data_IF_984625628037
#
_entry.id   IF_984625628037
#
_cell.length_a   1.000
_cell.length_b   1.000
_cell.length_c   1.000
_cell.angle_alpha   90.00
_cell.angle_beta   90.00
_cell.angle_gamma   90.00
#
_symmetry.space_group_name_H-M   'P 1'
#
loop_
_entity.id
_entity.type
_entity.pdbx_description
1 polymer ?
#
# COMPACT_ATOMS: atom_id res chain seq x y z
N UNK A 1 -14.68 13.57 -3.40
CA UNK A 1 -15.13 12.15 -2.47
C UNK A 1 -14.40 13.55 -1.17
N UNK A 2 -15.20 14.09 0.16
CA UNK A 2 -14.63 14.54 1.53
C UNK A 2 -13.59 13.86 1.62
N UNK A 3 -12.22 14.29 2.68
CA UNK A 3 -11.30 13.30 2.94
C UNK A 3 -11.95 13.10 4.13
N UNK A 4 -11.40 11.94 5.09
CA UNK A 4 -12.03 11.57 6.27
C UNK A 4 -10.26 11.10 6.63
N UNK A 5 -9.66 11.57 7.78
CA UNK A 5 -8.12 11.01 8.65
C UNK A 5 -8.60 10.16 9.18
N UNK A 6 -7.88 9.14 9.59
CA UNK A 6 -8.01 8.39 10.11
C UNK A 6 -7.20 8.61 11.41
N UNK A 7 -8.50 7.92 12.77
CA UNK A 7 -8.43 9.09 14.02
C UNK A 7 -7.44 8.29 14.81
N UNK A 8 -6.56 9.41 15.40
CA UNK A 8 -5.08 8.76 16.46
C UNK A 8 -5.78 7.60 17.81
N UNK A 9 -5.20 6.46 17.78
CA UNK A 9 -5.27 5.95 18.42
C UNK A 9 -4.88 5.87 19.63
N UNK A 10 -5.65 5.73 20.91
CA UNK A 10 -5.32 5.64 22.60
C UNK A 10 -3.97 4.62 23.04
N UNK A 11 -3.04 4.73 23.59
CA UNK A 11 -2.16 3.99 24.54
C UNK A 11 -3.27 2.96 25.21
N UNK A 12 -2.53 1.91 25.57
CA UNK A 12 -2.84 0.88 26.14
C UNK A 12 -3.33 1.57 27.49
N UNK A 13 -2.55 2.20 27.90
CA UNK A 13 -2.62 2.97 29.79
C UNK A 13 -4.27 4.10 29.54
N UNK A 14 -4.71 4.39 28.79
CA UNK A 14 -5.45 5.60 28.51
C UNK A 14 -6.69 4.74 28.45
N UNK A 15 -6.66 3.26 27.36
CA UNK A 15 -7.90 2.31 27.56
C UNK A 15 -8.22 1.94 28.28
N UNK A 16 -7.48 1.75 29.75
CA UNK A 16 -8.16 1.04 30.99
C UNK A 16 -9.10 1.74 31.44
N UNK A 17 -10.05 1.80 31.38
CA UNK A 17 -11.64 1.82 32.07
C UNK A 17 -12.67 2.17 31.03
N UNK A 18 -12.50 2.25 29.89
CA UNK A 18 -13.77 1.91 29.25
C UNK A 18 -14.69 1.04 28.94
N UNK A 19 -16.07 1.08 28.82
CA UNK A 19 -16.35 -0.30 28.61
C UNK A 19 -15.72 -0.91 27.39
N UNK A 20 -15.69 -2.50 27.95
CA UNK A 20 -15.26 -3.12 26.39
C UNK A 20 -16.30 -3.28 25.73
N UNK A 21 -16.58 -3.43 24.34
CA UNK A 21 -17.86 -4.21 23.65
C UNK A 21 -17.14 -5.50 23.90
N UNK A 22 -18.31 -6.32 24.24
CA UNK A 22 -18.34 -7.47 24.22
C UNK A 22 -18.19 -7.96 22.77
N UNK A 23 -17.78 -9.23 22.56
CA UNK A 23 -17.69 -9.98 20.95
C UNK A 23 -15.52 -10.53 20.73
N UNK A 24 -15.20 -10.17 19.63
CA UNK A 24 -14.34 -10.67 18.87
C UNK A 24 -13.26 -9.54 18.66
N UNK A 25 -11.76 -10.15 19.34
CA UNK A 25 -11.35 -8.81 18.93
C UNK A 25 -9.65 -9.70 18.31
N UNK A 26 -9.33 -8.84 17.76
CA UNK A 26 -7.84 -8.77 17.12
C UNK A 26 -6.74 -8.20 17.54
N UNK A 27 -5.47 -8.70 17.94
CA UNK A 27 -4.03 -7.71 17.71
C UNK A 27 -3.04 -8.36 16.99
N UNK A 28 -2.94 -7.35 16.01
CA UNK A 28 -1.94 -7.02 15.18
C UNK A 28 -0.58 -6.42 14.73
N UNK A 29 0.19 -6.80 14.27
CA UNK A 29 1.51 -6.06 14.43
C UNK A 29 1.39 -4.61 13.87
N UNK A 30 1.42 -4.03 15.22
CA UNK A 30 1.77 -2.59 14.51
C UNK A 30 2.78 -2.27 13.35
N UNK A 31 2.66 -1.46 12.63
CA UNK A 31 3.59 -1.42 11.30
C UNK A 31 3.81 -0.29 11.29
N UNK A 32 5.33 0.12 11.24
CA UNK A 32 5.66 1.27 11.62
C UNK A 32 6.08 2.02 9.89
N UNK A 33 5.65 2.56 9.21
CA UNK A 33 6.06 3.33 8.06
C UNK A 33 4.86 4.91 8.18
N UNK A 34 3.95 5.29 7.41
CA UNK A 34 3.66 6.19 6.34
C UNK A 34 1.86 6.31 6.54
N UNK A 35 0.96 6.45 7.03
CA UNK A 35 0.19 6.43 6.64
C UNK A 35 -0.70 7.06 5.67
N UNK A 36 -1.40 5.93 4.59
CA UNK A 36 -1.98 6.62 3.42
C UNK A 36 -3.21 5.67 3.05
N UNK A 37 -4.24 6.33 2.32
CA UNK A 37 -5.38 6.12 2.27
C UNK A 37 -5.47 6.25 1.07
N UNK A 38 -6.76 5.55 0.63
CA UNK A 38 -6.87 5.10 -0.68
C UNK A 38 -8.34 5.62 -0.82
N UNK A 39 -9.20 6.56 -1.03
CA UNK A 39 -10.70 6.96 -1.33
C UNK A 39 -10.93 6.21 -2.47
N UNK A 40 -12.44 5.78 -2.65
CA UNK A 40 -13.19 5.32 -3.96
C UNK A 40 -14.22 5.70 -3.90
N UNK A 41 -14.76 6.31 -5.08
CA UNK A 41 -16.05 7.06 -5.16
C UNK A 41 -16.48 7.32 -6.95
N UNK A 42 -17.73 6.41 -7.10
CA UNK A 42 -17.82 6.59 -8.55
C UNK A 42 -17.42 6.07 -9.09
N UNK A 43 -16.29 4.73 -9.07
CA UNK A 43 -14.91 4.37 -9.87
C UNK A 43 -13.84 5.31 -9.86
N UNK A 44 -14.07 6.61 -8.98
CA UNK A 44 -12.51 7.05 -9.12
C UNK A 44 -11.65 6.59 -7.76
N UNK A 45 -10.72 6.66 -8.05
CA UNK A 45 -9.71 6.68 -6.66
C UNK A 45 -8.37 7.85 -6.68
N UNK A 46 -8.86 8.13 -5.27
CA UNK A 46 -8.26 9.28 -4.27
C UNK A 46 -7.36 8.99 -3.76
N UNK A 47 -5.96 9.60 -3.47
CA UNK A 47 -4.55 9.21 -2.83
C UNK A 47 -4.66 10.62 -1.55
N UNK A 48 -4.34 9.68 -0.61
CA UNK A 48 -3.83 10.56 0.25
C UNK A 48 -3.04 10.39 1.64
N UNK A 49 -2.52 11.48 2.28
CA UNK A 49 -1.87 11.01 3.41
C UNK A 49 -3.06 11.27 4.29
N UNK A 50 -2.59 11.42 5.94
CA UNK A 50 -2.65 11.05 7.00
C UNK A 50 -4.00 12.41 7.48
N UNK A 51 -3.60 13.71 6.81
CA UNK A 51 -4.23 14.74 6.50
C UNK A 51 -5.27 15.24 5.65
N UNK A 52 -4.31 15.11 4.74
CA UNK A 52 -5.16 15.56 3.05
C UNK A 52 -5.16 14.38 1.78
N UNK A 53 -6.28 14.72 1.01
CA UNK A 53 -5.46 14.33 -0.22
C UNK A 53 -4.18 14.53 -0.60
N UNK A 54 -3.65 13.64 -2.06
CA UNK A 54 -2.31 13.96 -2.37
C UNK A 54 -2.57 14.32 -3.93
N UNK A 55 -1.97 15.50 -4.24
CA UNK A 55 -1.67 15.55 -5.93
C UNK A 55 -1.00 14.82 -6.33
N UNK A 56 -1.14 14.76 -7.58
CA UNK A 56 -0.17 13.86 -8.77
C UNK A 56 1.44 14.45 -8.68
N UNK A 57 1.59 15.41 -8.62
CA UNK A 57 3.01 15.98 -7.86
C UNK A 57 3.39 15.84 -6.53
N UNK A 58 3.17 15.42 -5.54
CA UNK A 58 3.05 15.74 -4.19
C UNK A 58 4.03 14.27 -4.19
N UNK A 59 5.38 15.14 -3.35
CA UNK A 59 5.97 13.95 -2.99
C UNK A 59 5.60 13.37 -1.57
N UNK A 60 5.61 12.12 -1.87
CA UNK A 60 5.11 11.18 -0.47
C UNK A 60 5.73 9.51 -0.59
N UNK A 61 6.75 9.93 -0.58
CA UNK A 61 7.55 8.37 -0.66
C UNK A 61 7.63 7.53 -1.91
N UNK A 62 7.41 8.45 -3.14
CA UNK A 62 7.41 7.95 -4.31
C UNK A 62 5.96 6.66 -4.84
N UNK A 63 5.00 7.39 -3.49
CA UNK A 63 3.91 6.58 -4.07
C UNK A 63 3.45 6.21 -5.29
N UNK A 64 3.72 7.02 -6.58
CA UNK A 64 3.68 7.44 -7.67
C UNK A 64 3.76 5.85 -8.27
N UNK A 65 5.12 5.35 -7.51
CA UNK A 65 5.53 3.97 -8.13
C UNK A 65 4.11 2.57 -7.75
N UNK A 66 3.27 3.14 -6.91
CA UNK A 66 2.32 1.88 -6.19
C UNK A 66 0.85 2.37 -7.14
N UNK A 67 0.80 3.56 -7.69
CA UNK A 67 -0.65 4.47 -8.25
C UNK A 67 -1.99 3.63 -9.23
N UNK A 68 -1.00 2.99 -9.76
CA UNK A 68 -1.94 2.36 -10.52
C UNK A 68 -1.94 0.64 -9.98
N UNK A 69 -1.16 0.02 -9.75
CA UNK A 69 -1.28 -1.53 -8.85
C UNK A 69 -2.71 -0.87 -7.64
N UNK A 70 -2.27 0.21 -6.88
CA UNK A 70 -3.58 0.14 -5.64
C UNK A 70 -4.78 0.61 -5.94
N UNK A 71 -5.00 0.97 -7.21
CA UNK A 71 -6.17 1.62 -8.07
C UNK A 71 -6.95 0.77 -8.09
N UNK A 72 -6.24 -0.11 -9.01
CA UNK A 72 -7.11 -1.45 -9.47
C UNK A 72 -6.98 -2.66 -7.85
N UNK A 73 -6.03 -2.32 -7.07
CA UNK A 73 -6.77 -3.41 -6.18
C UNK A 73 -8.02 -2.63 -5.44
N UNK A 74 -8.01 -1.20 -4.74
CA UNK A 74 -8.47 -0.41 -4.06
C UNK A 74 -10.04 -0.92 -5.03
N UNK A 75 -9.99 -0.83 -6.28
CA UNK A 75 -11.55 -1.18 -7.23
C UNK A 75 -11.92 -2.66 -6.85
N UNK A 76 -11.04 -3.83 -6.49
CA UNK A 76 -11.25 -5.33 -6.44
C UNK A 76 -11.91 -5.11 -5.01
N UNK A 77 -11.43 -4.87 -4.10
CA UNK A 77 -11.51 -4.88 -2.74
C UNK A 77 -13.16 -4.10 -2.69
N UNK A 78 -13.22 -2.31 -3.79
CA UNK A 78 -14.74 -2.29 -3.01
C UNK A 78 -15.85 -2.96 -3.79
N UNK A 79 -15.30 -3.75 -5.09
CA UNK A 79 -15.90 -4.83 -5.97
C UNK A 79 -16.42 -5.81 -4.69
N UNK A 80 -15.64 -6.16 -4.30
CA UNK A 80 -15.68 -7.83 -3.70
C UNK A 80 -16.28 -7.46 -2.69
N UNK A 81 -16.77 -6.39 -1.62
CA UNK A 81 -17.14 -5.76 -0.44
C UNK A 81 -18.51 -5.65 -0.94
N UNK A 82 -18.84 -5.79 -2.57
CA UNK A 82 -20.50 -5.06 -2.72
C UNK A 82 -20.58 -3.44 -2.08
N UNK A 83 -19.38 -2.69 -2.71
CA UNK A 83 -19.67 -0.91 -1.70
C UNK A 83 -19.59 0.03 -2.85
N UNK A 84 -19.44 -0.76 -4.55
CA UNK A 84 -19.57 -0.23 -5.67
C UNK A 84 -20.17 1.32 -5.86
N UNK A 85 -21.91 1.40 -5.15
CA UNK A 85 -22.37 2.63 -4.86
C UNK A 85 -22.22 3.50 -3.31
N UNK A 86 -20.75 3.07 -2.74
CA UNK A 86 -20.47 3.78 -1.45
C UNK A 86 -19.23 4.73 -1.86
N UNK A 87 -18.96 5.54 -0.76
CA UNK A 87 -17.90 6.42 -0.63
C UNK A 87 -17.13 5.21 0.33
N UNK A 88 -15.65 4.96 -0.34
CA UNK A 88 -15.06 3.70 0.72
C UNK A 88 -14.09 4.39 0.22
N UNK A 89 -13.09 4.37 2.28
CA UNK A 89 -12.16 4.48 2.21
C UNK A 89 -11.14 3.36 2.86
N UNK A 90 -10.02 3.09 2.27
CA UNK A 90 -8.71 1.96 2.72
C UNK A 90 -7.66 3.01 3.15
N UNK A 91 -7.91 2.65 4.72
CA UNK A 91 -6.50 3.05 5.54
C UNK A 91 -5.65 1.78 5.30
N UNK A 92 -4.46 2.59 5.18
CA UNK A 92 -3.19 1.63 4.72
C UNK A 92 -1.70 1.81 5.47
N UNK A 93 -0.43 1.37 5.64
CA UNK A 93 0.33 1.74 5.98
C UNK A 93 1.29 1.51 4.32
N UNK A 94 2.00 2.48 4.21
CA UNK A 94 3.42 2.60 3.61
C UNK A 94 4.66 2.63 3.99
N UNK A 95 5.15 1.36 3.78
CA UNK A 95 6.62 0.68 4.05
C UNK A 95 7.49 0.20 3.28
N UNK A 96 8.78 0.20 3.71
CA UNK A 96 9.96 -0.53 3.01
C UNK A 96 10.78 0.71 2.42
N UNK A 97 11.01 0.21 1.35
CA UNK A 97 11.93 0.88 1.11
C UNK A 97 13.18 0.84 0.86
N UNK A 98 13.80 -0.24 2.18
CA UNK A 98 15.16 -0.47 2.54
C UNK A 98 15.21 -1.80 2.96
N UNK A 99 16.00 -2.49 3.34
CA UNK A 99 15.99 -4.00 3.55
C UNK A 99 17.56 -4.27 3.44
N UNK A 100 17.97 -3.98 4.77
CA UNK A 100 19.72 -3.99 5.09
C UNK A 100 20.28 -5.65 5.00
N UNK A 101 19.92 -6.39 4.13
CA UNK A 101 20.37 -8.06 4.22
C UNK A 101 21.85 -8.41 3.18
N UNK A 102 22.43 -8.94 3.51
CA UNK A 102 23.31 -8.34 2.15
C UNK A 102 22.98 -9.58 0.99
N UNK A 103 22.15 -10.51 1.24
CA UNK A 103 21.54 -10.93 0.23
C UNK A 103 20.39 -10.14 -0.48
N UNK A 104 19.63 -9.41 -0.54
CA UNK A 104 18.62 -8.54 -0.58
C UNK A 104 18.99 -7.12 -1.45
N UNK A 105 19.24 -7.00 -2.76
CA UNK A 105 20.04 -5.88 -3.08
C UNK A 105 19.29 -4.86 -2.29
N UNK A 106 19.34 -3.27 -2.92
CA UNK A 106 18.80 -2.17 -2.86
C UNK A 106 18.24 -2.02 -3.82
N UNK A 107 16.87 -1.38 -3.95
CA UNK A 107 16.16 -1.17 -5.16
C UNK A 107 16.29 0.66 -5.36
N UNK A 108 17.34 0.88 -6.42
CA UNK A 108 17.70 2.18 -7.17
C UNK A 108 16.81 2.89 -6.71
N UNK A 109 17.21 4.16 -6.28
CA UNK A 109 16.54 5.14 -5.87
C UNK A 109 15.45 5.33 -4.50
N UNK A 110 15.71 4.14 -4.07
CA UNK A 110 14.78 3.64 -2.95
C UNK A 110 15.20 4.50 -1.96
N UNK A 111 14.20 5.31 -0.81
CA UNK A 111 14.49 5.91 0.25
C UNK A 111 13.57 4.87 1.16
N UNK A 112 13.92 4.69 2.89
CA UNK A 112 13.34 4.09 3.51
C UNK A 112 12.42 5.10 4.37
N UNK A 113 10.75 4.61 4.54
CA UNK A 113 9.72 5.53 4.47
C UNK A 113 9.75 5.44 6.06
N UNK A 114 10.83 4.88 6.58
CA UNK A 114 11.01 4.61 8.13
C UNK A 114 12.52 3.87 8.42
N UNK A 115 13.06 4.77 9.34
CA UNK A 115 14.30 3.58 10.14
C UNK A 115 13.55 2.90 11.40
N UNK A 116 14.71 1.94 11.38
CA UNK A 116 14.91 0.98 12.73
C UNK A 116 13.73 -0.35 13.01
N UNK A 117 12.84 -0.56 11.90
CA UNK A 117 12.45 -1.65 11.48
C UNK A 117 11.96 -1.82 9.89
N UNK A 118 12.75 -2.92 9.55
CA UNK A 118 13.13 -2.94 8.08
C UNK A 118 12.10 -3.85 7.34
N UNK A 119 11.39 -3.91 6.62
CA UNK A 119 10.20 -4.74 6.12
C UNK A 119 10.66 -5.41 4.49
N UNK A 120 10.92 -4.25 3.73
CA UNK A 120 11.13 -4.57 2.27
C UNK A 120 12.05 -3.56 2.12
N UNK A 121 12.73 -4.21 0.41
CA UNK A 121 14.02 -3.33 -0.36
C UNK A 121 12.78 -2.51 -1.13
N UNK A 122 11.82 -2.91 -1.49
CA UNK A 122 10.63 -1.55 -1.81
C UNK A 122 9.64 -1.50 -0.92
N UNK A 123 8.97 -0.57 -1.95
CA UNK A 123 7.34 -0.12 -1.45
C UNK A 123 6.67 -1.30 -0.93
N UNK A 124 5.88 -1.32 -0.24
CA UNK A 124 4.74 -2.09 -0.20
C UNK A 124 3.62 -0.71 0.85
N UNK A 125 2.27 -1.29 0.30
CA UNK A 125 1.00 -0.77 1.05
C UNK A 125 0.52 -1.85 1.94
N UNK A 126 0.04 -1.75 3.08
CA UNK A 126 -0.62 -2.75 4.03
C UNK A 126 -1.82 -2.34 4.77
N UNK A 127 -2.94 -3.07 3.72
CA UNK A 127 -4.21 -2.30 4.27
C UNK A 127 -4.62 -2.73 5.67
N UNK A 128 -4.78 -1.84 6.67
CA UNK A 128 -5.08 -2.35 7.84
C UNK A 128 -7.19 -1.81 8.11
N UNK A 129 -7.54 -1.07 7.89
CA UNK A 129 -8.89 -0.57 7.92
C UNK A 129 -9.56 0.05 6.76
N UNK A 130 -10.75 -0.34 6.73
CA UNK A 130 -11.89 -0.19 5.87
C UNK A 130 -12.92 1.02 6.41
N UNK A 131 -13.29 2.29 5.78
CA UNK A 131 -14.45 2.84 6.79
C UNK A 131 -15.24 2.74 5.19
N UNK A 132 -16.53 2.93 5.42
CA UNK A 132 -17.64 3.01 4.03
C UNK A 132 -18.63 4.29 4.70
N UNK A 133 -18.73 4.79 3.67
CA UNK A 133 -20.16 5.71 3.99
C UNK A 133 -20.97 6.37 3.03
N UNK A 134 -22.19 6.44 3.25
CA UNK A 134 -23.40 6.67 1.57
C UNK A 134 -23.28 7.82 1.16
N UNK A 135 -22.97 8.72 2.20
CA UNK A 135 -22.41 10.10 1.99
C UNK A 135 -22.01 10.87 2.43
N UNK A 136 -21.68 12.19 2.16
CA UNK A 136 -20.22 13.22 2.90
C UNK A 136 -20.69 13.55 4.34
N UNK A 137 -22.20 13.72 4.55
CA UNK A 137 -22.60 13.45 5.65
C UNK A 137 -22.94 12.81 7.05
N UNK A 138 -22.68 11.30 6.17
CA UNK A 138 -22.89 10.12 7.10
C UNK A 138 -21.52 9.69 7.53
N UNK A 139 -21.60 9.64 8.81
CA UNK A 139 -20.16 9.82 9.27
C UNK A 139 -19.60 8.14 9.25
N UNK A 140 -20.21 7.26 8.62
CA UNK A 140 -19.79 5.82 8.10
C UNK A 140 -19.76 4.61 9.27
N UNK A 141 -19.38 3.28 9.22
CA UNK A 141 -19.23 2.63 9.59
C UNK A 141 -17.90 2.08 9.16
N UNK A 142 -17.09 1.81 10.20
CA UNK A 142 -15.51 1.17 10.01
C UNK A 142 -15.78 -0.54 10.32
N UNK A 143 -15.29 -1.25 8.84
CA UNK A 143 -15.89 -2.72 9.24
C UNK A 143 -14.76 -3.64 9.69
N UNK A 144 -15.17 -4.65 10.05
CA UNK A 144 -14.64 -5.69 10.79
C UNK A 144 -13.09 -5.83 10.12
N UNK A 145 -12.28 -6.60 10.59
CA UNK A 145 -11.04 -6.63 10.32
C UNK A 145 -10.45 -8.19 9.17
N UNK A 146 -11.72 -8.81 9.38
CA UNK A 146 -12.12 -9.72 8.41
C UNK A 146 -12.85 -9.31 7.32
N UNK A 147 -13.64 -8.35 7.22
CA UNK A 147 -13.86 -7.57 5.89
C UNK A 147 -12.87 -7.35 5.31
N UNK A 148 -11.78 -6.02 5.97
CA UNK A 148 -10.03 -6.14 5.29
C UNK A 148 -9.79 -6.84 5.14
N UNK A 149 -9.50 -8.52 5.62
CA UNK A 149 -8.81 -9.68 5.54
C UNK A 149 -9.42 -10.05 4.11
N UNK A 150 -10.99 -10.02 4.03
CA UNK A 150 -11.45 -10.28 2.70
C UNK A 150 -11.19 -9.50 1.62
N UNK A 151 -11.15 -8.46 1.57
CA UNK A 151 -10.85 -7.24 0.55
C UNK A 151 -9.04 -7.59 -0.11
N UNK A 152 -8.33 -7.73 0.96
CA UNK A 152 -6.91 -7.75 1.35
C UNK A 152 -6.87 -9.12 -0.05
N UNK A 153 -7.28 -9.74 0.34
CA UNK A 153 -7.07 -11.18 -0.06
C UNK A 153 -7.71 -10.89 -1.88
N UNK A 154 -8.20 -10.37 -2.21
CA UNK A 154 -9.32 -10.50 -3.50
C UNK A 154 -8.67 -9.46 -3.78
N UNK A 155 -7.77 -8.33 -3.34
CA UNK A 155 -7.28 -7.21 -4.24
C UNK A 155 -6.13 -7.56 -3.98
N UNK A 156 -5.54 -8.49 -3.57
CA UNK A 156 -3.36 -9.45 -3.85
C UNK A 156 -2.75 -8.40 -2.82
N UNK A 157 -3.63 -7.24 -1.93
CA UNK A 157 -2.64 -6.47 -1.17
C UNK A 157 -2.54 -7.50 0.23
N UNK A 158 -1.25 -7.02 1.05
CA UNK A 158 -1.39 -7.48 2.16
C UNK A 158 -2.05 -6.59 3.27
N UNK A 159 -2.46 -7.40 4.57
CA UNK A 159 -2.65 -7.10 5.66
C UNK A 159 -1.49 -6.90 7.22
N UNK A 160 -1.61 -6.31 8.15
CA UNK A 160 -0.87 -6.36 9.19
C UNK A 160 -0.53 -7.93 9.54
N UNK A 161 0.83 -8.45 9.76
CA UNK A 161 0.32 -9.49 10.39
C UNK A 161 -0.25 -9.70 11.45
N UNK A 162 -1.19 -11.01 11.89
CA UNK A 162 -2.16 -11.44 12.48
C UNK A 162 -1.53 -11.92 13.54
N UNK A 163 -1.58 -11.25 14.84
CA UNK A 163 -0.76 -11.70 16.82
C UNK A 163 -1.78 -12.91 17.11
N UNK A 164 -2.98 -12.07 17.01
CA UNK A 164 -3.81 -12.99 17.92
C UNK A 164 -5.14 -12.42 17.86
N UNK A 165 -6.09 -13.55 17.74
CA UNK A 165 -7.42 -13.22 17.49
C UNK A 165 -8.42 -14.36 18.78
N UNK A 166 -9.54 -13.61 19.48
CA UNK A 166 -10.20 -13.98 20.32
C UNK A 166 -10.82 -13.07 20.77
N UNK A 167 -10.94 -13.20 22.45
CA UNK A 167 -11.45 -12.37 23.64
C UNK A 167 -10.15 -11.73 24.17
N UNK A 168 -11.02 -10.45 24.57
CA UNK A 168 -10.28 -9.23 25.39
C UNK A 168 -8.65 -9.75 26.27
N UNK A 169 -8.93 -10.64 26.68
CA UNK A 169 -8.28 -11.41 27.98
C UNK A 169 -6.86 -11.90 26.98
N UNK A 170 -7.54 -12.57 25.84
CA UNK A 170 -6.49 -13.61 25.59
C UNK A 170 -5.44 -12.24 24.43
N UNK A 171 -6.33 -10.76 23.88
CA UNK A 171 -5.21 -9.77 23.32
C UNK A 171 -4.62 -9.29 24.15
N UNK A 172 -5.21 -9.14 25.64
CA UNK A 172 -3.99 -8.81 27.03
C UNK A 172 -2.83 -9.15 26.83
N UNK A 173 -3.24 -10.92 27.16
CA UNK A 173 -1.90 -11.93 27.40
C UNK A 173 -1.03 -11.69 26.17
N UNK A 174 -1.35 -10.91 24.53
CA UNK A 174 -0.58 -11.60 23.44
C UNK A 174 0.65 -10.78 23.44
N UNK A 175 1.91 -11.63 22.96
CA UNK A 175 2.82 -11.11 22.98
C UNK A 175 3.42 -9.30 22.67
N UNK A 176 3.88 -8.39 23.14
CA UNK A 176 3.92 -6.95 22.35
C UNK A 176 5.46 -7.68 21.93
N UNK A 177 6.53 -7.94 22.62
CA UNK A 177 7.52 -7.82 21.97
C UNK A 177 8.12 -8.86 21.33
N UNK A 178 8.43 -8.93 19.99
CA UNK A 178 8.82 -9.95 18.80
C UNK A 178 9.07 -9.39 18.01
N UNK A 179 10.12 -10.57 17.10
CA UNK A 179 10.65 -9.88 15.74
C UNK A 179 9.72 -9.39 14.90
N UNK A 180 9.50 -8.42 14.08
CA UNK A 180 8.79 -8.47 12.71
C UNK A 180 8.24 -9.66 11.93
N UNK A 181 7.16 -9.84 11.59
CA UNK A 181 6.68 -11.20 10.56
C UNK A 181 6.30 -10.34 9.70
N UNK A 182 6.48 -9.56 9.28
CA UNK A 182 6.63 -9.18 7.59
C UNK A 182 7.43 -9.43 6.87
N UNK A 183 8.72 -9.33 7.13
CA UNK A 183 9.76 -9.59 6.19
C UNK A 183 9.60 -11.32 5.43
N UNK A 184 9.45 -12.23 6.88
CA UNK A 184 9.06 -13.51 6.25
C UNK A 184 7.62 -14.11 5.36
N UNK A 185 6.82 -13.28 5.28
CA UNK A 185 5.69 -12.77 4.89
C UNK A 185 5.72 -12.58 3.03
N UNK A 186 6.29 -12.00 3.21
CA UNK A 186 7.69 -11.55 1.95
C UNK A 186 8.33 -12.33 1.13
N UNK A 187 9.10 -13.39 1.95
CA UNK A 187 9.84 -14.68 1.69
C UNK A 187 11.30 -14.12 1.61
N UNK A 188 11.43 -13.19 2.28
CA UNK A 188 13.13 -12.07 2.79
C UNK A 188 13.45 -12.92 4.19
N UNK A 189 15.04 -12.91 3.86
CA UNK A 189 16.02 -13.73 4.87
C UNK A 189 15.58 -13.09 6.23
N UNK A 190 15.77 -13.76 7.22
CA UNK A 190 15.51 -12.76 8.85
C UNK A 190 16.61 -12.02 8.83
N UNK A 191 16.59 -10.60 9.38
CA UNK A 191 17.48 -9.68 9.95
C UNK A 191 17.39 -10.05 11.46
N UNK A 192 18.71 -9.83 12.20
CA UNK A 192 18.97 -9.75 13.58
C UNK A 192 18.46 -8.60 14.21
N UNK A 193 17.83 -8.81 15.61
CA UNK A 193 17.25 -7.72 16.42
C UNK A 193 16.31 -7.06 15.46
N UNK A 194 15.63 -7.26 14.08
CA UNK A 194 14.30 -6.54 13.77
C UNK A 194 12.92 -7.03 14.46
N UNK A 195 12.98 -5.60 15.42
CA UNK A 195 11.83 -6.00 16.54
C UNK A 195 10.82 -5.13 16.20
N UNK A 196 9.52 -6.00 15.75
CA UNK A 196 8.48 -4.80 15.64
C UNK A 196 8.12 -3.91 16.78
N UNK A 197 7.42 -2.52 16.16
CA UNK A 197 7.33 -1.96 16.73
C UNK A 197 6.05 -1.97 18.08
N UNK A 198 5.19 -3.33 17.87
CA UNK A 198 4.69 -3.90 19.22
C UNK A 198 2.89 -4.19 18.28
N UNK A 199 2.13 -3.71 19.23
CA UNK A 199 0.66 -4.14 18.60
C UNK A 199 -0.17 -3.31 18.42
N UNK A 200 -1.30 -3.26 17.15
CA UNK A 200 -2.28 -2.27 17.01
C UNK A 200 -3.74 -3.57 17.68
N UNK A 201 -4.89 -3.44 18.74
CA UNK A 201 -5.34 -3.71 19.41
C UNK A 201 -6.81 -3.26 19.37
N UNK A 202 -8.07 -4.21 18.23
CA UNK A 202 -9.09 -3.52 17.97
C UNK A 202 -10.19 -4.63 17.93
N UNK A 203 -11.33 -4.24 18.44
CA UNK A 203 -12.70 -4.94 18.73
C UNK A 203 -13.14 -4.97 16.85
N UNK A 204 -13.56 -6.54 16.47
CA UNK A 204 -13.76 -6.83 15.13
C UNK A 204 -15.22 -6.81 14.93
N UNK A 205 -16.00 -5.64 15.76
CA UNK A 205 -17.49 -5.37 15.36
C UNK A 205 -17.56 -4.04 14.50
N UNK A 206 -18.23 -3.99 13.47
CA UNK A 206 -18.62 -2.78 12.99
C UNK A 206 -19.17 -1.63 13.28
N UNK A 207 -19.07 -0.38 13.58
CA UNK A 207 -19.64 0.63 13.92
C UNK A 207 -19.06 1.59 13.53
N UNK A 208 -19.85 2.71 13.93
CA UNK A 208 -19.33 4.00 13.61
C UNK A 208 -18.04 4.68 14.24
N UNK A 209 -16.73 5.54 13.45
CA UNK A 209 -15.94 6.03 13.76
C UNK A 209 -15.22 6.65 15.19
N UNK A 210 -16.09 7.03 15.44
CA UNK A 210 -16.33 7.49 17.05
C UNK A 210 -16.77 6.72 18.74
N UNK A 211 -17.72 5.56 18.02
CA UNK A 211 -17.52 4.41 18.48
C UNK A 211 -16.56 3.23 18.92
N UNK A 212 -15.82 3.05 17.76
CA UNK A 212 -14.64 2.25 16.98
C UNK A 212 -13.33 1.97 18.47
N UNK A 213 -13.61 0.96 19.50
CA UNK A 213 -12.61 0.58 20.61
C UNK A 213 -11.37 -0.33 19.61
N UNK A 214 -9.97 1.00 20.12
CA UNK A 214 -8.79 0.36 19.15
C UNK A 214 -7.70 1.28 20.15
N UNK A 215 -6.26 0.36 20.14
CA UNK A 215 -5.78 1.29 21.24
C UNK A 215 -4.14 0.53 20.97
N UNK A 216 -3.43 1.12 21.03
CA UNK A 216 -1.45 0.58 20.42
C UNK A 216 -1.12 0.53 22.11
N UNK A 217 -0.10 -0.79 21.73
CA UNK A 217 0.73 -1.37 23.32
C UNK A 217 2.27 -1.41 21.88
N UNK A 218 3.21 -0.72 22.33
CA UNK A 218 4.02 -0.63 21.94
C UNK A 218 5.34 -1.06 22.79
N UNK A 219 6.36 -1.85 22.20
CA UNK A 219 7.18 -2.09 23.32
C UNK A 219 8.19 -1.19 23.92
N UNK A 220 9.06 -1.45 24.77
CA UNK A 220 9.29 -0.42 26.01
C UNK A 220 10.79 0.17 25.56
N UNK A 221 11.41 -0.17 24.73
CA UNK A 221 12.53 0.26 23.80
C UNK A 221 12.35 0.75 22.32
N UNK A 222 11.18 1.17 22.06
CA UNK A 222 11.12 1.84 20.93
C UNK A 222 10.86 3.06 21.17
N UNK A 223 11.81 3.64 20.71
CA UNK A 223 11.66 5.71 20.60
C UNK A 223 11.77 5.92 19.13
N UNK A 224 10.93 6.71 18.89
CA UNK A 224 10.44 7.02 17.34
C UNK A 224 11.70 8.15 17.42
N UNK A 225 12.59 8.80 18.16
CA UNK A 225 13.76 9.39 18.22
C UNK A 225 14.62 8.92 17.96
N UNK A 226 14.91 7.68 17.94
CA UNK A 226 16.11 6.88 17.82
C UNK A 226 15.89 6.55 16.51
N UNK A 227 14.85 6.51 15.90
CA UNK A 227 15.04 5.98 14.46
C UNK A 227 14.76 7.11 13.52
N UNK A 228 15.17 8.35 13.48
CA UNK A 228 15.14 9.72 13.01
C UNK A 228 16.66 9.37 11.61
N UNK A 229 16.54 8.58 11.41
CA UNK A 229 17.62 8.28 10.43
C UNK A 229 17.03 7.67 9.31
N UNK A 230 16.07 7.91 8.80
CA UNK A 230 15.47 8.17 7.91
C UNK A 230 15.47 9.49 6.70
N UNK A 231 16.42 9.71 5.80
CA UNK A 231 16.74 10.98 4.72
C UNK A 231 15.25 11.08 3.77
N UNK A 232 14.30 12.18 4.24
CA UNK A 232 13.36 12.73 3.24
C UNK A 232 13.33 11.97 1.68
N UNK A 233 12.37 11.63 1.32
CA UNK A 233 11.96 11.14 -0.24
C UNK A 233 12.95 11.77 -1.20
N UNK A 234 14.16 11.63 -1.86
CA UNK A 234 14.10 12.87 -2.65
C UNK A 234 13.62 12.27 -4.42
N UNK A 235 12.73 13.55 -4.69
CA UNK A 235 12.02 13.05 -6.17
C UNK A 235 13.33 13.88 -7.15
N UNK A 236 14.03 14.62 -7.10
CA UNK A 236 15.27 15.32 -7.55
C UNK A 236 16.39 13.74 -7.59
N UNK A 237 16.99 13.34 -7.18
CA UNK A 237 17.67 12.31 -7.11
C UNK A 237 17.89 12.02 -9.01
N UNK A 238 19.25 11.87 -9.48
CA UNK A 238 19.37 11.44 -10.53
C UNK A 238 19.73 9.74 -10.49
N UNK A 239 19.06 8.56 -11.26
CA UNK A 239 18.90 7.89 -11.93
C UNK A 239 19.50 7.51 -13.31
N UNK A 240 20.58 7.02 -13.49
CA UNK A 240 21.09 6.24 -14.97
C UNK A 240 19.45 5.48 -15.76
N UNK A 241 20.07 5.26 -16.87
CA UNK A 241 18.84 5.22 -17.84
C UNK A 241 19.31 3.78 -17.47
N UNK A 242 20.14 2.78 -16.91
CA UNK A 242 19.77 1.45 -16.59
C UNK A 242 18.75 1.31 -15.27
N UNK A 243 19.10 1.96 -14.33
CA UNK A 243 18.06 2.20 -13.31
C UNK A 243 16.29 2.76 -13.28
N UNK A 244 16.50 3.26 -14.13
CA UNK A 244 14.95 3.63 -15.11
C UNK A 244 14.57 2.48 -16.10
N UNK A 245 15.38 1.47 -16.85
CA UNK A 245 15.03 0.46 -17.13
C UNK A 245 14.51 -0.49 -16.43
N UNK A 246 15.30 -0.52 -15.11
CA UNK A 246 15.19 -2.07 -13.90
C UNK A 246 13.80 -1.23 -13.24
N UNK A 247 13.28 -0.05 -13.48
CA UNK A 247 12.34 0.73 -12.63
C UNK A 247 11.17 0.42 -13.43
N UNK A 248 11.10 -0.14 -15.01
CA UNK A 248 10.24 -0.12 -15.96
C UNK A 248 10.14 -1.52 -16.18
N UNK A 249 10.93 -2.34 -15.72
CA UNK A 249 10.66 -3.52 -15.59
C UNK A 249 9.54 -4.20 -14.62
N UNK A 250 9.86 -3.33 -13.02
CA UNK A 250 8.79 -3.58 -12.23
C UNK A 250 6.91 -3.09 -12.21
N UNK A 251 7.08 -2.14 -13.15
CA UNK A 251 5.85 -1.24 -13.42
C UNK A 251 5.18 -1.75 -14.43
N UNK A 252 5.86 -2.26 -15.63
CA UNK A 252 5.25 -3.79 -16.60
C UNK A 252 4.80 -4.33 -15.85
N UNK A 253 3.52 -4.89 -15.35
CA UNK A 253 2.78 -5.56 -14.68
C UNK A 253 1.04 -5.96 -14.71
N UNK A 254 0.74 -6.80 -14.63
CA UNK A 254 -0.73 -7.77 -15.58
C UNK A 254 -1.62 -6.89 -14.71
N UNK A 255 -1.90 -6.23 -13.82
CA UNK A 255 -2.95 -4.56 -13.49
C UNK A 255 -2.86 -3.90 -14.47
N UNK A 256 -1.39 -3.85 -14.92
CA UNK A 256 -1.29 -2.31 -15.75
C UNK A 256 -2.08 -2.43 -17.09
N UNK A 257 -1.16 -4.16 -17.47
CA UNK A 257 -2.14 -4.89 -18.68
C UNK A 257 -3.15 -4.85 -18.41
N UNK A 258 -4.25 -5.16 -17.64
CA UNK A 258 -5.27 -5.08 -17.61
C UNK A 258 -6.21 -3.94 -17.52
N UNK A 259 -5.77 -2.35 -16.86
CA UNK A 259 -5.82 -1.40 -16.97
C UNK A 259 -5.68 -1.17 -18.56
N UNK A 260 -4.72 -0.96 -19.19
CA UNK A 260 -4.89 -0.65 -20.14
C UNK A 260 -5.67 -1.54 -21.74
N UNK A 261 -6.16 -2.72 -21.35
CA UNK A 261 -7.00 -2.96 -21.98
C UNK A 261 -8.53 -2.99 -21.89
N UNK A 262 -8.70 -2.63 -20.77
CA UNK A 262 -10.19 -1.97 -20.04
C UNK A 262 -10.35 -0.82 -20.68
N UNK A 263 -9.32 -0.03 -21.26
CA UNK A 263 -9.05 1.62 -22.08
C UNK A 263 -9.46 1.50 -23.29
N UNK A 264 -8.39 0.77 -23.74
CA UNK A 264 -8.34 0.41 -25.54
C UNK A 264 -9.16 0.07 -26.15
N UNK A 265 -9.70 -1.33 -25.40
CA UNK A 265 -10.44 -2.84 -25.49
C UNK A 265 -9.20 -3.72 -26.42
N UNK A 266 -9.60 -4.55 -26.45
CA UNK A 266 -8.80 -5.97 -27.02
C UNK A 266 -8.27 -6.01 -28.30
N UNK A 267 -8.84 -5.43 -29.76
CA UNK A 267 -8.60 -5.74 -30.68
C UNK A 267 -7.60 -4.48 -31.37
N UNK A 268 -6.86 -3.66 -30.38
CA UNK A 268 -5.83 -3.07 -30.91
C UNK A 268 -4.68 -2.84 -29.98
N UNK A 269 -3.61 -3.36 -30.20
CA UNK A 269 -2.88 -4.33 -29.44
C UNK A 269 -1.41 -3.02 -29.42
N UNK A 270 -1.51 -1.87 -30.44
CA UNK A 270 -1.02 -0.90 -30.36
C UNK A 270 -1.32 0.20 -29.64
N UNK A 271 -2.71 0.11 -29.41
CA UNK A 271 -3.27 1.32 -28.76
C UNK A 271 -3.10 0.54 -27.34
N UNK A 272 -2.91 -0.45 -27.30
CA UNK A 272 -2.73 -0.83 -25.83
C UNK A 272 -1.24 -0.93 -25.25
N UNK A 273 -0.59 -1.10 -25.95
CA UNK A 273 0.70 -0.68 -26.11
C UNK A 273 1.42 0.17 -25.10
N UNK A 274 0.94 1.23 -26.36
CA UNK A 274 1.17 2.77 -25.76
C UNK A 274 0.66 3.42 -24.91
N UNK A 275 -0.52 2.99 -24.60
CA UNK A 275 -1.36 3.29 -23.66
C UNK A 275 -0.45 2.74 -22.24
N UNK A 276 0.03 1.51 -22.36
CA UNK A 276 0.96 0.98 -21.33
C UNK A 276 2.25 1.71 -21.08
N UNK A 277 2.86 2.11 -21.72
CA UNK A 277 3.86 2.72 -22.04
C UNK A 277 3.67 4.34 -21.65
N UNK A 278 2.80 5.36 -22.00
CA UNK A 278 2.49 6.72 -21.29
C UNK A 278 2.07 6.49 -19.96
N UNK A 279 1.19 5.15 -19.54
CA UNK A 279 1.25 4.97 -17.91
C UNK A 279 2.47 4.58 -17.46
N UNK A 280 3.47 4.29 -17.68
CA UNK A 280 5.04 3.94 -17.15
C UNK A 280 5.88 5.01 -17.29
N UNK A 281 5.14 5.74 -18.17
CA UNK A 281 6.43 7.29 -18.24
C UNK A 281 6.05 8.05 -17.04
N UNK A 282 4.76 8.33 -17.14
CA UNK A 282 3.82 9.33 -16.35
C UNK A 282 4.68 8.89 -14.60
N UNK A 283 4.16 7.60 -14.51
CA UNK A 283 4.52 7.27 -13.32
C UNK A 283 6.02 7.18 -12.80
N UNK A 284 7.10 7.02 -13.93
CA UNK A 284 8.31 7.49 -13.61
C UNK A 284 8.85 8.61 -13.32
N UNK A 285 7.75 9.71 -14.51
CA UNK A 285 7.90 10.97 -14.13
C UNK A 285 7.51 11.79 -13.16
N UNK A 286 7.08 11.00 -12.51
CA UNK A 286 6.31 11.89 -11.37
C UNK A 286 7.47 11.67 -10.11
N UNK A 287 7.72 10.09 -10.63
CA UNK A 287 8.38 9.70 -9.02
C UNK A 287 9.99 10.59 -9.16
N UNK A 288 10.48 10.47 -10.12
CA UNK A 288 11.55 10.78 -10.74
C UNK A 288 12.24 11.62 -11.79
N UNK A 289 11.81 12.57 -11.49
CA UNK A 289 11.29 14.12 -12.78
C UNK A 289 12.69 14.24 -13.07
N UNK A 290 13.71 14.78 -12.40
CA UNK A 290 15.15 15.12 -12.46
C UNK A 290 15.75 13.98 -13.56
N UNK A 291 15.50 12.60 -13.32
CA UNK A 291 15.94 11.48 -14.34
C UNK A 291 15.65 11.77 -15.91
N UNK A 292 13.55 11.91 -15.14
CA UNK A 292 13.38 12.06 -16.60
C UNK A 292 13.97 13.24 -17.71
N UNK A 293 13.66 13.85 -17.42
CA UNK A 293 14.16 15.20 -18.24
C UNK A 293 15.48 14.91 -18.15
N UNK A 294 16.73 14.59 -17.86
CA UNK A 294 17.85 14.35 -17.91
C UNK A 294 18.42 12.94 -19.39
N UNK A 295 17.14 12.65 -19.42
CA UNK A 295 17.26 11.73 -20.70
C UNK A 295 17.78 12.16 -21.95
N UNK A 296 18.74 11.62 -22.87
CA UNK A 296 18.61 12.24 -24.16
C UNK A 296 17.78 11.25 -24.72
N UNK A 297 17.54 11.63 -26.33
CA UNK A 297 16.79 10.94 -27.63
C UNK A 297 16.95 9.78 -27.53
N UNK A 298 18.18 9.08 -27.13
CA UNK A 298 18.51 7.70 -27.65
C UNK A 298 18.23 7.16 -26.39
N UNK A 299 18.15 7.79 -25.27
CA UNK A 299 18.13 6.75 -23.81
C UNK A 299 16.51 7.02 -23.55
N UNK A 300 15.55 7.51 -24.40
CA UNK A 300 14.22 8.25 -24.38
C UNK A 300 13.60 6.76 -24.93
N UNK A 301 14.39 6.79 -26.48
CA UNK A 301 14.00 5.38 -27.30
C UNK A 301 14.23 4.18 -26.46
N UNK A 302 15.39 4.05 -26.26
CA UNK A 302 15.61 2.88 -25.53
C UNK A 302 14.65 2.33 -23.97
N UNK A 303 14.24 3.31 -23.33
CA UNK A 303 13.28 3.44 -22.76
C UNK A 303 11.99 3.00 -22.89
N UNK A 304 11.25 3.56 -24.10
CA UNK A 304 10.57 3.02 -24.94
C UNK A 304 10.38 1.96 -25.11
N UNK A 305 11.70 1.37 -26.21
CA UNK A 305 10.94 0.08 -26.46
C UNK A 305 11.26 -0.72 -25.69
N UNK A 306 11.76 -0.67 -24.52
CA UNK A 306 12.05 -1.64 -23.02
C UNK A 306 10.50 -2.06 -22.48
N UNK A 307 9.98 -0.87 -22.59
CA UNK A 307 8.75 -1.05 -21.86
C UNK A 307 7.93 -1.78 -23.33
N UNK A 308 7.99 -0.97 -24.15
CA UNK A 308 6.44 -1.86 -25.29
C UNK A 308 7.30 -3.19 -25.45
N UNK A 309 8.74 -3.83 -25.63
CA UNK A 309 9.20 -5.17 -25.41
C UNK A 309 8.91 -6.51 -24.31
N UNK A 310 8.49 -5.61 -23.06
CA UNK A 310 8.50 -6.54 -21.74
C UNK A 310 6.68 -7.03 -21.73
N UNK A 311 5.76 -4.86 -22.26
CA UNK A 311 4.55 -5.25 -21.91
C UNK A 311 3.79 -6.55 -23.20
N UNK A 312 4.57 -6.68 -24.63
CA UNK A 312 3.86 -7.45 -25.48
C UNK A 312 3.14 -8.97 -25.54
N UNK A 313 4.24 -9.59 -24.57
CA UNK A 313 3.92 -11.36 -24.40
C UNK A 313 2.84 -11.03 -23.21
N UNK A 314 3.29 -10.33 -22.02
CA UNK A 314 1.74 -9.91 -20.91
C UNK A 314 0.19 -9.92 -21.70
N UNK A 315 0.56 -8.54 -22.93
CA UNK A 315 -0.51 -8.54 -23.62
C UNK A 315 -0.99 -9.41 -23.84
N UNK A 316 -0.01 -10.46 -24.91
CA UNK A 316 -0.90 -11.64 -26.06
C UNK A 316 -1.68 -12.29 -25.27
N UNK A 317 -0.75 -13.05 -23.44
CA UNK A 317 -1.14 -13.61 -22.49
C UNK A 317 -2.45 -13.30 -22.12
N UNK A 318 -2.87 -11.99 -21.69
CA UNK A 318 -3.87 -11.33 -21.00
C UNK A 318 -5.00 -11.39 -22.13
N UNK A 319 -5.10 -11.41 -23.40
CA UNK A 319 -6.28 -11.56 -24.87
C UNK A 319 -6.49 -13.41 -24.57
N UNK A 320 -5.24 -13.89 -24.64
CA UNK A 320 -5.07 -15.52 -24.92
C UNK A 320 -6.23 -16.13 -24.04
N UNK A 321 -6.28 -15.76 -23.10
CA UNK A 321 -7.00 -16.23 -21.43
C UNK A 321 -8.08 -15.86 -21.28
N UNK A 322 -8.73 -14.57 -21.95
CA UNK A 322 -9.61 -13.94 -21.78
C UNK A 322 -10.59 -14.72 -23.48
N UNK A 323 -10.21 -15.23 -24.52
CA UNK A 323 -10.73 -15.74 -25.33
C UNK A 323 -11.08 -17.24 -25.03
N UNK A 324 -10.11 -18.03 -23.83
CA UNK A 324 -10.58 -19.24 -23.29
C UNK A 324 -11.58 -19.26 -22.47
N UNK A 325 -11.89 -18.42 -21.76
CA UNK A 325 -12.77 -17.92 -21.00
C UNK A 325 -14.43 -17.63 -21.38
N UNK A 326 -14.61 -17.07 -22.86
CA UNK A 326 -15.96 -16.95 -23.29
C UNK A 326 -16.57 -18.57 -23.74
#
# INVERSE_FOLDING_TARGET
MRFRPFLKMSSAGDARGQASPSGSWVALEKLHGAQLVLGVQDGAVHFGKRKAWLEEGDSFFGWQLLRLSLSNAALEAVRTLGLTDARVYLYGELLGGRYPHPEVPAVPGMMPVQTGIWYAPGLHWVLFDILVARSDEDEGVMLSHRDVERAARAAGVLVPPLVARGTRAQMEAAPTRALTRLPSMLGLPPLADNHAEGLVIKSEQPVAPGQRVAFKRKIEEFNEARFDESTAWDAHQRLSITELLDWSSRLVNPARISSALSKCGRDDAEAVLSEVELDVRVDLELAFPTACQALDPASEERLSAHVRELARPLIREAVDVALKSE
#
